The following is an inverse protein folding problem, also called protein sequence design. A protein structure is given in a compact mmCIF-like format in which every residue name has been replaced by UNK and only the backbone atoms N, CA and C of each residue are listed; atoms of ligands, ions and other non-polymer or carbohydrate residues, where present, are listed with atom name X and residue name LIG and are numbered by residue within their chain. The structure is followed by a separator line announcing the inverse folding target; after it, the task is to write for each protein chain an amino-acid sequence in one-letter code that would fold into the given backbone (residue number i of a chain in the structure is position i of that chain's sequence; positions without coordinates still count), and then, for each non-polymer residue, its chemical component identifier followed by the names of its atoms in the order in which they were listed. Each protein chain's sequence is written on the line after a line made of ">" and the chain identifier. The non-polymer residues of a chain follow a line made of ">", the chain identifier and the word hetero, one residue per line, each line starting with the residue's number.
data_IF_051995926909
#
_entry.id   IF_051995926909
#
_cell.length_a   1.000
_cell.length_b   1.000
_cell.length_c   1.000
_cell.angle_alpha   90.00
_cell.angle_beta   90.00
_cell.angle_gamma   90.00
#
_symmetry.space_group_name_H-M   'P 1'
#
loop_
_entity.id
_entity.type
_entity.pdbx_description
1 polymer ?
#
# COMPACT_ATOMS: atom_id res chain seq x y z
N UNK A 1 14.67 -8.32 -22.04
CA UNK A 1 14.23 -8.12 -20.69
C UNK A 1 12.77 -8.26 -20.49
N UNK A 2 12.10 -8.85 -19.48
CA UNK A 2 10.65 -8.70 -19.61
C UNK A 2 9.98 -7.23 -18.51
N UNK A 3 11.22 -6.46 -18.10
CA UNK A 3 10.64 -5.46 -17.60
C UNK A 3 10.94 -4.67 -18.02
N UNK A 4 11.59 -4.39 -19.33
CA UNK A 4 11.70 -3.28 -20.16
C UNK A 4 10.98 -3.54 -21.47
N UNK A 5 10.10 -4.27 -21.82
CA UNK A 5 9.29 -4.67 -22.54
C UNK A 5 7.57 -4.47 -22.16
N UNK A 6 7.00 -4.11 -23.13
CA UNK A 6 5.34 -3.28 -22.80
C UNK A 6 4.30 -3.74 -23.50
N UNK A 7 3.47 -4.47 -22.62
CA UNK A 7 1.84 -5.07 -23.65
C UNK A 7 1.19 -3.91 -23.71
N UNK A 8 0.62 -3.47 -24.76
CA UNK A 8 -0.15 -2.78 -25.12
C UNK A 8 -1.75 -3.38 -24.80
N UNK A 9 -2.63 -3.50 -24.06
CA UNK A 9 -3.90 -4.05 -24.53
C UNK A 9 -5.24 -3.08 -24.31
N UNK A 10 -5.09 -3.11 -25.82
CA UNK A 10 -6.08 -2.21 -26.06
C UNK A 10 -7.82 -2.24 -26.15
N UNK A 11 -8.11 -2.97 -25.77
CA UNK A 11 -9.40 -3.52 -25.01
C UNK A 11 -9.80 -2.48 -23.98
N UNK A 12 -9.05 -2.49 -22.80
CA UNK A 12 -8.82 -1.47 -21.52
C UNK A 12 -8.33 -0.35 -21.74
N UNK A 13 -7.55 0.24 -22.76
CA UNK A 13 -7.90 1.71 -22.90
C UNK A 13 -9.28 2.31 -22.89
N UNK A 14 -10.14 2.28 -22.20
CA UNK A 14 -11.55 2.63 -21.72
C UNK A 14 -11.47 4.06 -20.85
N UNK A 15 -12.22 4.96 -21.94
CA UNK A 15 -12.52 6.48 -20.96
C UNK A 15 -13.17 6.33 -20.55
N UNK A 16 -14.25 6.25 -18.84
CA UNK A 16 -15.03 6.69 -18.59
C UNK A 16 -15.69 7.66 -18.87
N UNK A 17 -16.76 7.42 -19.46
CA UNK A 17 -17.46 9.16 -19.44
C UNK A 17 -18.78 9.12 -18.78
N UNK A 18 -18.83 8.30 -17.87
CA UNK A 18 -19.40 8.85 -16.54
C UNK A 18 -19.15 10.11 -15.58
N UNK A 19 -17.55 10.42 -15.95
CA UNK A 19 -16.70 11.50 -15.23
C UNK A 19 -16.83 12.61 -16.44
N UNK A 20 -17.67 12.89 -17.53
CA UNK A 20 -17.64 14.10 -17.96
C UNK A 20 -18.57 15.57 -17.49
N UNK A 21 -18.59 15.16 -15.83
CA UNK A 21 -19.20 16.25 -15.01
C UNK A 21 -18.25 17.06 -14.49
N UNK A 22 -16.90 16.69 -14.44
CA UNK A 22 -15.89 17.14 -13.36
C UNK A 22 -14.69 17.87 -14.85
N UNK A 23 -14.91 19.43 -14.87
CA UNK A 23 -13.66 19.61 -16.10
C UNK A 23 -12.50 19.11 -16.18
N UNK A 24 -12.25 17.74 -17.11
CA UNK A 24 -11.02 17.31 -17.22
C UNK A 24 -10.87 17.33 -18.91
N UNK A 25 -9.78 17.61 -19.72
CA UNK A 25 -9.45 17.71 -21.07
C UNK A 25 -9.57 16.30 -21.39
N UNK A 26 -10.45 16.42 -22.75
CA UNK A 26 -10.55 15.10 -23.00
C UNK A 26 -9.13 13.90 -23.66
N UNK A 27 -8.30 15.22 -23.83
CA UNK A 27 -6.95 14.55 -24.64
C UNK A 27 -6.46 14.07 -23.15
N UNK A 28 -6.33 14.77 -22.07
CA UNK A 28 -5.57 14.35 -21.08
C UNK A 28 -6.35 13.14 -20.50
N UNK A 29 -7.45 12.25 -20.96
CA UNK A 29 -7.93 11.18 -20.27
C UNK A 29 -7.80 10.12 -21.01
N UNK A 30 -7.74 10.50 -22.21
CA UNK A 30 -7.13 9.58 -23.52
C UNK A 30 -5.86 9.11 -23.11
N UNK A 31 -5.07 9.97 -22.69
CA UNK A 31 -3.33 9.39 -22.25
C UNK A 31 -2.92 8.86 -21.31
N UNK A 32 -3.94 9.16 -20.23
CA UNK A 32 -4.62 8.31 -18.87
C UNK A 32 -4.71 6.90 -19.37
N UNK A 33 -5.94 6.33 -19.91
CA UNK A 33 -6.83 5.36 -20.83
C UNK A 33 -5.27 4.81 -21.03
N UNK A 34 -4.68 5.14 -22.54
CA UNK A 34 -3.55 4.44 -23.14
C UNK A 34 -2.44 4.12 -22.08
N UNK A 35 -1.98 5.11 -21.20
CA UNK A 35 -0.60 4.88 -20.42
C UNK A 35 -1.17 3.34 -19.56
N UNK A 36 -2.46 3.99 -18.60
CA UNK A 36 -3.14 2.31 -18.03
C UNK A 36 -3.39 0.98 -18.72
N UNK A 37 -3.56 1.20 -19.98
CA UNK A 37 -3.56 0.35 -20.77
C UNK A 37 -2.27 -0.50 -21.01
N UNK A 38 -1.48 0.02 -20.84
CA UNK A 38 0.19 -0.62 -21.04
C UNK A 38 0.73 -0.98 -19.88
N UNK A 39 1.42 -2.28 -19.94
CA UNK A 39 2.51 -2.66 -18.80
C UNK A 39 3.38 -3.25 -19.19
N UNK A 40 4.43 -3.53 -18.19
CA UNK A 40 5.48 -4.20 -18.65
C UNK A 40 5.30 -5.84 -18.98
N UNK A 41 6.08 -6.56 -19.63
CA UNK A 41 5.65 -8.13 -19.69
C UNK A 41 5.71 -8.86 -18.91
N UNK A 42 6.24 -8.20 -17.44
CA UNK A 42 7.04 -9.21 -16.13
C UNK A 42 5.30 -8.75 -15.18
N UNK A 43 5.02 -7.57 -15.29
CA UNK A 43 3.98 -7.34 -14.23
C UNK A 43 2.53 -8.02 -15.36
N UNK A 44 2.11 -7.93 -16.75
CA UNK A 44 1.26 -8.47 -17.42
C UNK A 44 1.45 -10.09 -16.84
N UNK A 45 2.81 -10.51 -17.09
CA UNK A 45 2.49 -12.22 -16.58
C UNK A 45 2.53 -12.39 -15.16
N UNK A 46 3.09 -11.85 -14.39
CA UNK A 46 2.45 -11.93 -12.90
C UNK A 46 1.34 -11.61 -12.59
N UNK A 47 0.02 -10.45 -13.09
CA UNK A 47 -0.84 -10.40 -12.66
C UNK A 47 -1.82 -11.54 -13.78
N UNK A 48 -1.51 -12.27 -14.89
CA UNK A 48 -1.90 -13.37 -15.31
C UNK A 48 -3.02 -12.28 -16.25
N UNK A 49 -4.05 -13.57 -17.13
CA UNK A 49 -4.83 -13.13 -18.10
C UNK A 49 -6.34 -14.01 -17.79
N UNK A 50 -7.20 -13.22 -18.42
CA UNK A 50 -8.43 -14.35 -18.36
C UNK A 50 -8.58 -15.12 -19.61
N UNK A 51 -9.09 -16.19 -19.26
CA UNK A 51 -9.43 -17.27 -20.69
C UNK A 51 -9.72 -16.21 -22.05
N UNK A 52 -10.63 -15.26 -21.69
CA UNK A 52 -11.05 -14.87 -22.94
C UNK A 52 -9.77 -14.09 -23.85
N UNK A 53 -9.09 -13.28 -23.08
CA UNK A 53 -7.53 -12.57 -23.63
C UNK A 53 -7.04 -13.74 -24.52
N UNK A 54 -7.13 -14.56 -24.33
CA UNK A 54 -5.99 -15.86 -25.54
C UNK A 54 -6.87 -15.98 -26.74
N UNK A 55 -7.88 -15.41 -27.27
CA UNK A 55 -8.67 -15.68 -28.09
C UNK A 55 -8.23 -14.43 -29.06
N UNK A 56 -8.18 -15.17 -30.44
CA UNK A 56 -7.49 -13.69 -31.28
C UNK A 56 -8.49 -12.37 -31.64
N UNK A 57 -7.54 -11.51 -31.84
CA UNK A 57 -8.38 -9.89 -31.43
C UNK A 57 -8.87 -9.49 -30.19
N UNK A 58 -8.65 -10.31 -29.26
CA UNK A 58 -9.80 -10.20 -27.53
C UNK A 58 -9.24 -8.89 -27.30
N UNK A 59 -7.54 -8.81 -27.40
CA UNK A 59 -7.66 -7.08 -26.68
C UNK A 59 -7.09 -6.01 -27.49
N UNK A 60 -7.57 -6.40 -28.91
CA UNK A 60 -7.64 -5.32 -29.80
C UNK A 60 -9.07 -4.40 -29.34
N UNK A 61 -9.07 -3.00 -29.36
CA UNK A 61 -9.86 -2.35 -28.75
C UNK A 61 -10.96 -2.61 -29.79
N UNK A 62 -12.74 -1.40 -29.61
CA UNK A 62 -13.71 -1.61 -30.35
C UNK A 62 -13.65 -0.40 -31.63
N UNK A 63 -12.88 -0.02 -31.27
CA UNK A 63 -12.17 1.20 -32.37
C UNK A 63 -11.21 1.19 -33.52
N UNK A 64 -10.95 -0.41 -33.44
CA UNK A 64 -9.73 -0.98 -34.45
C UNK A 64 -8.27 -0.76 -34.43
N UNK A 65 -8.36 -0.35 -32.76
CA UNK A 65 -6.44 -0.18 -32.61
C UNK A 65 -6.27 -1.96 -32.13
N UNK A 66 -5.14 -2.03 -32.50
CA UNK A 66 -4.79 -3.20 -32.15
C UNK A 66 -4.01 -3.67 -31.16
N UNK A 67 -4.04 -4.35 -30.36
CA UNK A 67 -3.31 -4.76 -29.06
C UNK A 67 -1.16 -4.93 -29.62
N UNK A 68 -0.63 -4.72 -29.12
CA UNK A 68 0.99 -4.69 -29.46
C UNK A 68 1.55 -4.91 -28.29
N UNK A 69 3.21 -5.40 -28.31
CA UNK A 69 4.36 -6.03 -27.58
C UNK A 69 5.14 -4.37 -27.63
N UNK A 70 5.63 -3.88 -27.20
CA UNK A 70 6.58 -2.91 -27.54
C UNK A 70 7.88 -2.96 -27.11
N UNK A 71 9.21 -3.04 -27.37
CA UNK A 71 10.26 -2.55 -26.71
C UNK A 71 10.19 -1.21 -26.12
N UNK A 72 9.72 -0.28 -26.83
CA UNK A 72 9.88 1.00 -26.34
C UNK A 72 8.39 1.91 -27.22
N UNK A 73 7.70 2.62 -26.62
CA UNK A 73 6.58 3.19 -26.81
C UNK A 73 6.61 4.82 -26.20
N UNK A 74 5.97 5.27 -26.85
CA UNK A 74 5.34 6.88 -26.81
C UNK A 74 3.99 6.73 -26.67
N UNK A 75 3.58 8.08 -25.90
CA UNK A 75 2.19 8.54 -26.15
C UNK A 75 1.69 9.79 -26.16
N UNK A 76 1.45 10.52 -27.40
CA UNK A 76 1.40 11.64 -27.66
C UNK A 76 -0.13 11.78 -27.59
N UNK A 77 -0.90 12.72 -27.13
CA UNK A 77 -2.40 13.08 -26.47
C UNK A 77 -3.20 11.69 -27.18
N UNK A 78 -3.58 11.31 -28.20
CA UNK A 78 -4.52 10.16 -27.76
C UNK A 78 -3.86 9.23 -28.42
N UNK A 79 -2.93 9.10 -28.78
CA UNK A 79 -1.78 7.97 -29.97
C UNK A 79 -0.77 7.36 -29.00
N UNK A 80 -0.56 5.90 -29.30
CA UNK A 80 0.60 5.26 -28.69
C UNK A 80 1.17 4.85 -30.16
N UNK A 81 2.65 4.92 -29.91
CA UNK A 81 3.20 4.26 -31.11
C UNK A 81 4.65 4.18 -30.05
N UNK A 82 5.50 3.41 -31.28
CA UNK A 82 6.57 2.18 -30.30
C UNK A 82 7.17 1.82 -31.82
N UNK A 83 8.28 0.76 -31.00
CA UNK A 83 8.84 -0.39 -31.68
C UNK A 83 8.34 -1.83 -31.26
N UNK A 84 7.37 -1.64 -32.18
CA UNK A 84 7.02 -3.41 -31.98
C UNK A 84 7.51 -4.29 -32.44
N UNK A 85 7.48 -5.65 -31.29
CA UNK A 85 8.23 -6.52 -31.61
C UNK A 85 7.18 -7.83 -32.09
N UNK A 86 7.78 -8.71 -32.46
CA UNK A 86 7.11 -10.33 -33.25
C UNK A 86 6.51 -10.86 -32.32
N UNK A 87 5.93 -10.57 -31.23
CA UNK A 87 5.74 -11.33 -30.14
C UNK A 87 3.79 -11.16 -30.18
N UNK A 88 2.99 -12.05 -30.28
CA UNK A 88 1.51 -11.78 -30.44
C UNK A 88 1.09 -11.87 -29.38
N UNK A 89 0.04 -10.57 -28.93
CA UNK A 89 -0.30 -10.41 -27.34
C UNK A 89 -1.11 -11.79 -27.18
N UNK A 90 -1.83 -12.28 -27.70
CA UNK A 90 -2.91 -13.47 -27.06
C UNK A 90 -1.97 -14.71 -26.76
N UNK A 91 -0.82 -14.73 -27.91
CA UNK A 91 0.23 -16.18 -27.63
C UNK A 91 1.24 -16.10 -26.19
N UNK A 92 1.71 -14.51 -26.05
CA UNK A 92 2.30 -14.12 -24.49
C UNK A 92 1.39 -14.68 -23.56
N UNK A 93 -0.28 -14.34 -23.65
CA UNK A 93 -0.99 -14.74 -22.96
C UNK A 93 -1.48 -15.59 -22.38
N UNK A 94 -1.59 -16.58 -23.48
CA UNK A 94 -1.68 -17.85 -23.42
C UNK A 94 -0.64 -18.67 -22.10
N UNK A 95 0.50 -18.75 -22.72
CA UNK A 95 1.94 -19.05 -22.23
C UNK A 95 1.55 -18.39 -20.71
N UNK A 96 1.16 -17.22 -20.44
CA UNK A 96 1.92 -16.35 -18.96
C UNK A 96 0.29 -17.47 -18.60
N UNK A 97 -0.75 -18.28 -18.95
CA UNK A 97 -1.42 -18.87 -17.79
C UNK A 97 -1.54 -20.23 -18.70
N UNK A 98 -0.42 -21.02 -19.47
CA UNK A 98 0.26 -22.17 -18.88
C UNK A 98 0.97 -22.25 -17.63
N UNK A 99 1.60 -21.04 -17.73
CA UNK A 99 2.73 -21.04 -16.81
C UNK A 99 2.19 -20.65 -15.25
N UNK A 100 1.52 -19.96 -15.04
CA UNK A 100 0.64 -19.61 -13.90
C UNK A 100 1.90 -18.84 -13.11
N UNK A 101 2.52 -17.88 -13.54
CA UNK A 101 3.56 -16.95 -12.58
C UNK A 101 3.20 -16.54 -11.38
N UNK A 102 1.64 -16.09 -11.35
CA UNK A 102 1.20 -15.99 -10.17
C UNK A 102 0.75 -17.10 -9.01
N UNK A 103 -0.10 -18.11 -9.65
CA UNK A 103 0.35 -19.62 -8.44
C UNK A 103 1.26 -19.80 -8.16
N UNK A 104 2.72 -19.76 -9.04
CA UNK A 104 3.93 -20.06 -8.40
C UNK A 104 4.33 -19.36 -7.45
N UNK A 105 3.78 -17.74 -7.76
CA UNK A 105 4.57 -16.81 -6.69
C UNK A 105 3.73 -17.12 -5.38
N UNK A 106 2.55 -17.26 -5.05
CA UNK A 106 1.75 -17.59 -4.06
C UNK A 106 2.67 -18.80 -3.82
N UNK A 107 2.25 -19.73 -3.71
CA UNK A 107 3.23 -21.14 -3.78
C UNK A 107 4.57 -20.54 -2.93
N UNK A 108 5.15 -20.14 -3.56
CA UNK A 108 6.44 -19.41 -3.03
C UNK A 108 6.50 -18.79 -1.53
N UNK A 109 5.76 -17.59 -1.91
CA UNK A 109 5.12 -17.16 -0.61
C UNK A 109 4.35 -17.80 0.66
N UNK A 110 3.54 -18.79 0.43
CA UNK A 110 3.10 -19.75 1.27
C UNK A 110 4.04 -20.24 1.78
N UNK A 111 4.98 -21.09 1.13
CA UNK A 111 5.94 -22.20 1.61
C UNK A 111 7.36 -21.41 2.25
N UNK A 112 7.09 -19.94 2.27
CA UNK A 112 8.27 -19.15 2.96
C UNK A 112 7.67 -19.35 4.39
N UNK A 113 6.67 -19.62 4.82
CA UNK A 113 5.74 -19.41 6.29
C UNK A 113 6.30 -20.69 6.81
N UNK A 114 6.37 -21.29 5.92
CA UNK A 114 6.36 -23.20 6.75
C UNK A 114 7.41 -23.97 6.33
N UNK A 115 8.72 -23.06 6.01
CA UNK A 115 10.17 -24.12 5.20
C UNK A 115 10.52 -24.28 6.26
N UNK A 116 10.99 -25.65 6.48
CA UNK A 116 11.89 -26.09 7.50
C UNK A 116 13.41 -25.33 7.17
N UNK A 117 14.05 -25.41 8.92
CA UNK A 117 15.54 -25.46 8.65
C UNK A 117 16.39 -26.39 8.75
N UNK A 118 15.66 -27.22 9.49
CA UNK A 118 16.66 -28.60 9.10
C UNK A 118 15.94 -29.97 8.31
N UNK A 119 16.10 -30.72 8.16
CA UNK A 119 15.60 -31.91 7.83
C UNK A 119 14.92 -32.47 9.10
N UNK A 120 14.74 -32.79 10.01
CA UNK A 120 13.75 -33.35 11.07
C UNK A 120 12.87 -32.66 11.76
N UNK A 121 13.09 -31.17 11.13
CA UNK A 121 11.87 -29.98 11.56
C UNK A 121 10.28 -30.40 10.79
N UNK A 122 9.44 -30.37 11.31
CA UNK A 122 7.93 -30.50 10.41
C UNK A 122 7.63 -29.12 9.99
N UNK A 123 6.87 -28.96 9.25
CA UNK A 123 6.22 -27.61 8.35
C UNK A 123 5.62 -26.39 9.82
N UNK A 124 4.85 -27.29 10.18
CA UNK A 124 4.16 -26.81 11.82
C UNK A 124 5.02 -26.07 12.80
N UNK A 125 6.22 -26.58 12.76
CA UNK A 125 7.18 -26.81 13.94
C UNK A 125 8.40 -25.18 13.36
N UNK A 126 8.74 -25.34 11.84
CA UNK A 126 8.91 -24.22 11.61
C UNK A 126 8.00 -22.81 11.20
N UNK A 127 6.95 -23.12 10.72
CA UNK A 127 5.62 -21.99 11.19
C UNK A 127 5.85 -21.24 12.59
N UNK A 128 5.72 -22.43 13.14
CA UNK A 128 5.53 -21.41 14.95
C UNK A 128 6.97 -21.31 15.38
N UNK A 129 8.17 -21.70 14.89
CA UNK A 129 9.55 -20.30 15.17
C UNK A 129 9.10 -19.43 14.32
N UNK A 130 8.90 -19.66 13.18
CA UNK A 130 9.07 -18.26 12.34
C UNK A 130 7.65 -17.06 13.31
N UNK A 131 6.73 -17.52 13.22
CA UNK A 131 6.13 -17.13 14.06
C UNK A 131 7.10 -15.75 15.83
N UNK A 132 7.19 -17.07 16.63
CA UNK A 132 8.17 -16.67 17.52
C UNK A 132 9.13 -15.55 17.08
N UNK A 133 9.76 -16.11 16.01
CA UNK A 133 10.88 -15.25 15.78
C UNK A 133 10.55 -13.79 15.66
N UNK A 134 9.31 -13.59 14.21
CA UNK A 134 8.99 -12.83 13.92
C UNK A 134 8.54 -11.39 15.36
N UNK A 135 7.73 -12.29 15.69
CA UNK A 135 7.03 -11.81 17.40
C UNK A 135 8.14 -11.10 18.55
N UNK A 136 9.66 -12.00 18.42
CA UNK A 136 10.86 -11.44 18.81
C UNK A 136 11.71 -10.19 18.55
N UNK A 137 11.17 -10.12 16.86
CA UNK A 137 11.96 -9.21 15.71
C UNK A 137 10.85 -8.08 16.34
N UNK A 138 9.76 -7.89 16.01
CA UNK A 138 8.98 -7.06 16.60
C UNK A 138 9.01 -6.00 17.96
N UNK A 139 8.66 -7.24 18.58
CA UNK A 139 8.65 -6.76 20.40
C UNK A 139 10.31 -5.72 20.82
N UNK A 140 11.33 -6.36 19.75
CA UNK A 140 12.69 -6.00 19.81
C UNK A 140 12.90 -4.70 19.17
N UNK A 141 12.48 -4.07 18.20
CA UNK A 141 12.20 -3.37 17.58
C UNK A 141 11.46 -1.45 18.50
N UNK A 142 9.98 -2.56 18.93
CA UNK A 142 9.89 -1.79 19.63
C UNK A 142 10.39 -1.03 20.73
N UNK A 143 10.99 -1.99 21.52
CA UNK A 143 11.81 -1.65 22.97
C UNK A 143 12.25 -0.77 22.32
N UNK A 144 13.34 -0.86 21.51
CA UNK A 144 14.44 0.10 20.97
C UNK A 144 14.47 1.20 21.10
N UNK A 145 12.76 1.67 19.92
CA UNK A 145 12.45 2.56 19.64
C UNK A 145 11.50 3.49 21.68
N UNK A 146 11.38 2.49 22.28
CA UNK A 146 10.73 2.95 23.25
C UNK A 146 11.86 3.79 24.05
N UNK A 147 13.24 3.14 23.94
CA UNK A 147 14.92 3.45 24.81
C UNK A 147 15.05 4.61 24.43
N UNK A 148 15.18 4.88 23.04
CA UNK A 148 15.79 6.13 22.31
C UNK A 148 14.37 7.27 22.47
N UNK A 149 12.96 6.95 22.25
CA UNK A 149 12.15 7.73 22.88
C UNK A 149 12.54 8.31 24.39
N UNK A 150 12.58 7.35 25.32
CA UNK A 150 12.62 7.78 26.91
C UNK A 150 14.27 8.44 26.82
N UNK A 151 15.03 8.53 26.51
CA UNK A 151 15.91 9.40 26.19
C UNK A 151 15.76 10.61 25.78
N UNK A 152 15.41 10.34 24.75
CA UNK A 152 14.65 12.02 24.21
C UNK A 152 13.46 12.30 24.50
N UNK A 153 13.66 11.87 26.27
CA UNK A 153 12.01 13.00 26.57
C UNK A 153 10.60 12.61 25.84
N UNK A 154 10.08 11.69 24.80
CA UNK A 154 9.18 12.00 24.26
C UNK A 154 8.28 11.01 24.74
N UNK A 155 7.86 10.21 26.14
CA UNK A 155 7.19 9.48 26.09
C UNK A 155 7.61 9.49 27.86
N UNK A 156 6.29 10.05 28.58
CA UNK A 156 6.16 10.00 30.17
C UNK A 156 6.09 7.91 31.11
N UNK A 157 6.85 7.81 31.99
CA UNK A 157 7.39 6.86 32.74
C UNK A 157 5.90 5.83 32.59
N UNK A 158 5.12 6.53 33.07
CA UNK A 158 3.70 5.32 33.09
C UNK A 158 2.98 5.00 32.21
N UNK A 159 3.22 5.45 30.67
CA UNK A 159 2.91 5.09 29.59
C UNK A 159 4.52 4.46 29.28
N UNK A 160 5.48 4.59 29.53
CA UNK A 160 7.14 3.24 28.93
C UNK A 160 6.36 2.06 29.63
N UNK A 161 6.17 2.25 31.41
CA UNK A 161 6.09 1.27 31.70
C UNK A 161 4.87 0.43 30.98
N UNK A 162 3.08 1.02 30.86
CA UNK A 162 2.47 0.02 30.46
C UNK A 162 2.61 -0.55 28.71
N UNK A 163 3.71 0.39 28.17
CA UNK A 163 4.19 -0.24 26.88
C UNK A 163 5.40 -1.44 27.13
N UNK A 164 5.93 -1.56 28.35
CA UNK A 164 6.69 -2.39 28.62
C UNK A 164 5.61 -3.90 28.63
N UNK A 165 4.82 -3.74 29.47
CA UNK A 165 4.11 -4.67 30.33
C UNK A 165 3.65 -5.18 29.16
N UNK A 166 2.94 -4.12 28.35
CA UNK A 166 2.47 -5.42 26.57
C UNK A 166 3.22 -5.70 26.15
N UNK A 167 4.65 -5.60 26.11
CA UNK A 167 5.55 -5.96 25.18
C UNK A 167 5.93 -7.67 25.80
N UNK A 168 5.71 -7.27 26.67
CA UNK A 168 5.85 -8.41 27.73
C UNK A 168 4.43 -9.92 28.01
N UNK A 169 3.77 -9.90 27.14
CA UNK A 169 2.48 -10.45 26.77
C UNK A 169 1.33 -9.87 27.84
N UNK A 170 1.45 -9.36 28.56
CA UNK A 170 0.45 -8.75 29.88
C UNK A 170 -0.61 -8.66 29.36
N UNK A 171 -1.86 -9.59 29.83
CA UNK A 171 -3.10 -8.50 29.36
C UNK A 171 -3.39 -7.92 30.74
N UNK A 172 -4.65 -7.09 30.43
CA UNK A 172 -4.99 -6.03 31.46
C UNK A 172 -4.10 -5.42 32.14
N UNK A 173 -3.02 -4.65 31.13
CA UNK A 173 -2.30 -3.73 31.50
C UNK A 173 -2.96 -2.54 31.96
N UNK A 174 -2.71 -1.38 32.77
CA UNK A 174 -3.72 -0.26 33.32
C UNK A 174 -2.34 0.56 34.02
N UNK A 175 -3.23 1.79 33.33
CA UNK A 175 -2.66 2.95 33.59
C UNK A 175 -3.47 4.12 34.38
N UNK A 176 -2.93 4.55 35.84
CA UNK A 176 -3.79 5.23 36.53
C UNK A 176 -5.40 4.76 36.56
N UNK A 177 -5.04 3.65 37.04
CA UNK A 177 -6.25 2.24 36.76
C UNK A 177 -7.30 2.38 36.12
N UNK A 178 -6.81 2.91 35.11
CA UNK A 178 -7.93 2.82 33.64
C UNK A 178 -6.89 1.65 32.15
N UNK A 179 -8.02 0.83 32.04
CA UNK A 179 -7.46 -0.23 30.83
C UNK A 179 -6.18 0.86 30.38
N UNK A 180 -5.81 0.03 29.33
CA UNK A 180 -4.52 0.05 28.39
C UNK A 180 -5.07 -0.12 27.08
N UNK A 181 -5.44 0.75 26.04
CA UNK A 181 -5.89 -0.25 24.91
C UNK A 181 -4.39 -0.02 23.97
N UNK A 182 -4.39 -0.86 22.90
CA UNK A 182 -3.81 -0.83 21.54
C UNK A 182 -4.87 -0.40 20.20
N UNK A 183 -4.62 -0.09 19.97
CA UNK A 183 -5.11 -0.19 18.34
C UNK A 183 -4.59 0.08 17.32
N UNK A 184 -4.70 -0.39 15.83
CA UNK A 184 -4.02 -0.21 14.54
C UNK A 184 -4.83 1.62 13.88
N UNK A 185 -3.79 2.11 13.39
CA UNK A 185 -4.30 3.50 12.43
C UNK A 185 -4.89 2.87 11.33
N UNK A 186 -6.42 3.45 10.84
CA UNK A 186 -6.65 3.79 9.66
C UNK A 186 -7.06 5.27 9.15
N UNK A 187 -6.51 4.83 7.70
CA UNK A 187 -7.09 6.08 7.09
C UNK A 187 -8.31 6.05 6.30
N UNK A 188 -9.59 6.85 6.72
CA UNK A 188 -10.95 6.00 6.25
C UNK A 188 -11.49 4.82 6.56
N UNK A 189 -11.60 3.89 5.49
CA UNK A 189 -11.97 2.72 5.68
C UNK A 189 -10.85 1.71 5.17
N UNK A 190 -9.76 2.43 5.48
CA UNK A 190 -8.35 1.55 5.16
C UNK A 190 -7.41 1.32 5.97
N UNK A 191 -7.47 -0.26 6.71
CA UNK A 191 -6.63 -0.14 7.91
C UNK A 191 -4.88 0.06 7.24
N UNK A 192 -3.90 0.57 8.04
CA UNK A 192 -2.62 1.02 7.81
C UNK A 192 -1.83 -0.66 8.25
N UNK A 193 -0.67 -0.97 8.01
CA UNK A 193 -0.08 -2.24 8.70
C UNK A 193 0.83 -1.51 9.40
N UNK A 194 1.03 -2.08 10.56
CA UNK A 194 1.95 -1.66 11.83
C UNK A 194 2.69 -0.55 12.33
N UNK A 195 0.97 0.63 11.74
CA UNK A 195 1.10 1.57 13.11
C UNK A 195 -0.02 1.57 14.59
N UNK A 196 1.02 1.63 15.35
CA UNK A 196 0.07 1.18 16.38
C UNK A 196 -0.17 2.59 17.32
N UNK A 197 -1.57 2.62 17.83
CA UNK A 197 -1.97 4.09 19.05
C UNK A 197 -1.77 2.73 20.35
N UNK A 198 -1.07 3.55 21.15
CA UNK A 198 -1.14 2.97 22.90
C UNK A 198 -1.39 3.71 23.58
N UNK A 199 -2.97 3.65 24.68
CA UNK A 199 -3.30 4.74 25.49
C UNK A 199 -4.16 4.31 26.83
N UNK A 200 -4.57 5.30 27.31
CA UNK A 200 -5.99 4.63 28.00
C UNK A 200 -6.78 4.42 27.51
N UNK A 201 -7.76 3.56 27.75
CA UNK A 201 -8.96 3.02 26.94
C UNK A 201 -9.67 4.97 26.73
N UNK A 202 -10.12 4.60 25.28
CA UNK A 202 -10.95 5.76 24.97
C UNK A 202 -12.53 5.81 25.18
N UNK A 203 -13.37 4.63 24.63
CA UNK A 203 -14.45 4.55 24.70
C UNK A 203 -15.38 5.15 25.88
N UNK A 204 -14.91 5.13 26.92
CA UNK A 204 -15.49 5.84 27.91
C UNK A 204 -14.57 7.15 28.90
N UNK A 205 -13.84 7.52 27.62
CA UNK A 205 -13.37 8.89 28.38
C UNK A 205 -13.75 9.71 28.38
N UNK A 206 -14.09 10.73 29.27
CA UNK A 206 -14.82 11.76 29.66
C UNK A 206 -13.58 13.39 29.67
N UNK A 207 -12.53 13.01 29.50
CA UNK A 207 -11.62 14.12 28.79
C UNK A 207 -10.47 13.37 27.53
N UNK A 208 -9.65 14.61 26.88
CA UNK A 208 -8.41 14.28 26.38
C UNK A 208 -7.38 13.56 26.83
N UNK A 209 -7.25 12.40 26.14
CA UNK A 209 -6.20 11.47 26.75
C UNK A 209 -5.07 11.39 25.87
N UNK A 210 -4.38 11.17 26.74
CA UNK A 210 -2.91 11.18 25.95
C UNK A 210 -2.88 9.80 25.18
N UNK A 211 -1.78 9.44 24.26
CA UNK A 211 -1.85 8.70 23.56
C UNK A 211 -0.18 8.78 23.20
N UNK A 212 0.44 7.58 22.60
CA UNK A 212 1.95 7.36 22.27
C UNK A 212 1.41 6.34 20.85
N UNK A 213 1.98 6.98 19.84
CA UNK A 213 1.58 6.61 19.04
C UNK A 213 3.48 5.84 18.01
N UNK A 214 3.33 4.38 17.63
CA UNK A 214 4.41 4.35 17.33
C UNK A 214 4.43 3.99 15.66
N UNK A 215 5.07 4.53 15.05
CA UNK A 215 5.19 4.28 12.93
C UNK A 215 6.65 3.71 13.07
N UNK A 216 7.04 2.57 12.61
CA UNK A 216 7.77 2.00 12.54
C UNK A 216 8.58 3.03 11.43
N UNK A 217 10.39 2.86 12.05
CA UNK A 217 10.98 3.55 11.11
C UNK A 217 10.71 5.06 10.63
N UNK A 218 10.33 5.75 11.19
CA UNK A 218 9.75 7.18 11.11
C UNK A 218 10.61 7.72 11.20
N UNK A 219 11.12 8.58 10.30
CA UNK A 219 12.37 9.95 9.80
C UNK A 219 11.98 10.76 10.97
N UNK A 220 11.31 10.95 11.64
CA UNK A 220 11.17 11.95 12.45
C UNK A 220 10.72 12.04 14.00
N UNK A 221 10.02 10.73 13.85
CA UNK A 221 9.81 10.37 15.34
C UNK A 221 8.93 9.01 15.54
N UNK A 222 9.64 7.62 15.24
CA UNK A 222 9.24 6.47 15.48
C UNK A 222 8.11 5.97 16.62
N UNK A 223 8.69 6.43 17.96
CA UNK A 223 8.05 6.67 18.93
C UNK A 223 7.73 7.91 19.55
N UNK A 224 6.20 8.71 20.22
CA UNK A 224 6.18 9.77 20.36
C UNK A 224 5.08 9.47 21.07
N UNK A 225 5.07 10.01 22.32
CA UNK A 225 3.91 10.77 23.31
C UNK A 225 3.43 11.73 22.27
N UNK A 226 1.74 12.11 22.73
CA UNK A 226 0.78 13.26 22.15
C UNK A 226 -0.01 13.42 23.21
N UNK A 227 -0.28 14.63 23.77
CA UNK A 227 -1.36 15.36 24.35
C UNK A 227 -3.04 14.63 24.26
N UNK A 228 -3.53 14.38 22.65
CA UNK A 228 -4.32 14.08 22.24
C UNK A 228 -4.40 13.58 21.09
N UNK A 229 -5.61 12.71 20.48
CA UNK A 229 -5.63 12.36 18.98
C UNK A 229 -5.57 13.01 18.06
N UNK A 230 -6.20 14.22 18.15
CA UNK A 230 -5.79 15.48 17.28
C UNK A 230 -4.55 16.12 17.48
N UNK A 231 -3.77 16.29 18.26
CA UNK A 231 -2.50 16.44 18.01
C UNK A 231 -1.77 15.65 17.28
N UNK A 232 -2.00 14.48 17.35
CA UNK A 232 -0.98 13.52 16.65
C UNK A 232 -1.12 13.82 15.31
N UNK A 233 -3.10 13.70 14.93
CA UNK A 233 -3.31 14.04 13.68
C UNK A 233 -2.65 15.17 12.65
N UNK A 234 -2.59 16.51 13.80
CA UNK A 234 -1.91 17.61 13.34
C UNK A 234 -0.28 17.64 13.04
N UNK A 235 0.23 17.10 14.11
CA UNK A 235 1.81 16.94 13.75
C UNK A 235 2.23 15.46 12.07
N UNK A 236 0.75 14.65 12.12
CA UNK A 236 1.14 13.51 10.96
C UNK A 236 1.04 14.70 9.69
N UNK A 237 0.16 15.18 9.87
CA UNK A 237 -0.57 16.13 8.55
C UNK A 237 0.76 16.79 7.95
N UNK A 238 1.17 17.38 9.33
CA UNK A 238 2.96 18.45 8.87
C UNK A 238 3.68 17.92 8.46
N UNK A 239 4.06 16.34 9.46
CA UNK A 239 5.05 15.53 8.24
C UNK A 239 4.84 15.21 6.95
N UNK A 240 3.06 14.80 6.48
CA UNK A 240 3.19 14.54 5.15
C UNK A 240 3.75 15.78 3.96
N UNK A 241 3.81 17.03 4.83
CA UNK A 241 3.93 18.22 3.48
C UNK A 241 5.08 18.10 3.81
N UNK A 242 6.17 17.29 4.56
CA UNK A 242 7.68 17.32 4.09
C UNK A 242 8.04 16.33 2.98
N UNK A 243 9.10 16.96 2.06
CA UNK A 243 9.52 16.87 0.49
C UNK A 243 10.05 14.92 1.36
N UNK A 244 9.02 13.97 0.57
CA UNK A 244 9.57 12.34 0.59
C UNK A 244 9.43 11.85 1.67
N UNK A 245 8.44 12.57 2.68
CA UNK A 245 7.52 11.95 3.72
C UNK A 245 6.56 10.93 3.55
N UNK A 246 5.01 11.89 2.49
CA UNK A 246 4.25 10.75 1.71
C UNK A 246 4.68 9.67 1.22
N UNK A 247 5.86 9.87 0.73
CA UNK A 247 6.82 8.66 -0.13
C UNK A 247 6.50 7.64 0.93
N UNK A 248 7.55 7.95 1.83
CA UNK A 248 7.30 6.75 2.97
C UNK A 248 6.42 6.21 3.98
N UNK A 249 5.63 7.18 4.32
CA UNK A 249 4.12 6.92 4.42
C UNK A 249 3.00 6.00 3.72
N UNK A 250 3.44 5.90 2.56
CA UNK A 250 2.56 4.74 1.49
C UNK A 250 2.85 3.40 1.23
N UNK A 251 4.14 2.77 2.36
CA UNK A 251 4.47 1.60 2.75
C UNK A 251 3.29 0.93 3.69
N UNK A 252 2.68 2.20 4.42
CA UNK A 252 1.81 1.41 5.49
C UNK A 252 0.93 1.29 5.26
N UNK A 253 0.02 1.48 3.55
CA UNK A 253 -0.98 1.42 3.00
C UNK A 253 -0.88 -0.26 1.89
N UNK A 254 -1.87 -0.68 2.28
CA UNK A 254 -1.92 -1.91 1.48
C UNK A 254 -1.82 -1.75 -0.21
N UNK A 255 -1.31 -2.64 -0.96
CA UNK A 255 -1.11 -2.39 -2.22
C UNK A 255 -1.80 -1.94 -3.13
N UNK A 256 -3.02 -2.49 -3.16
CA UNK A 256 -4.32 -2.43 -3.59
C UNK A 256 -5.20 -1.26 -3.81
N UNK A 257 -4.34 -0.10 -2.33
CA UNK A 257 -5.22 1.14 -2.09
C UNK A 257 -4.02 1.70 -2.64
N UNK A 258 -2.82 1.65 -2.52
CA UNK A 258 -1.84 2.80 -2.66
C UNK A 258 -1.76 3.69 -3.86
N UNK A 259 -1.68 3.32 -4.96
CA UNK A 259 -1.99 4.83 -6.22
C UNK A 259 -3.36 5.57 -5.69
N UNK A 260 -4.82 4.82 -5.40
CA UNK A 260 -6.00 5.73 -5.37
C UNK A 260 -5.68 6.64 -4.47
N UNK A 261 -4.85 5.94 -3.03
CA UNK A 261 -5.11 7.00 -1.95
C UNK A 261 -4.01 7.68 -1.96
N UNK A 262 -2.76 7.17 -3.05
CA UNK A 262 -2.28 8.71 -2.87
C UNK A 262 -2.41 9.75 -3.84
N UNK A 263 -3.20 9.80 -4.75
CA UNK A 263 -3.70 10.84 -5.11
C UNK A 263 -4.46 11.47 -4.41
N UNK A 264 -5.80 10.86 -3.98
CA UNK A 264 -6.22 11.77 -3.05
C UNK A 264 -5.72 12.55 -1.81
N UNK A 265 -4.50 11.80 -1.25
CA UNK A 265 -3.70 12.55 -0.06
C UNK A 265 -3.19 13.13 -0.99
N UNK A 266 -2.69 13.12 -2.22
CA UNK A 266 -1.03 14.73 -3.00
C UNK A 266 -2.60 15.62 -3.09
N UNK A 267 -3.54 15.13 -3.74
CA UNK A 267 -4.33 16.44 -3.82
C UNK A 267 -4.92 16.91 -2.54
N UNK A 268 -5.37 16.63 -1.68
CA UNK A 268 -5.78 17.00 -0.43
C UNK A 268 -4.59 17.81 0.31
N UNK A 269 -3.27 17.67 0.59
CA UNK A 269 -2.63 18.21 1.04
C UNK A 269 -1.61 19.11 0.08
N UNK A 270 -1.85 18.78 -1.30
CA UNK A 270 -1.54 20.33 -2.45
C UNK A 270 -2.34 20.01 -3.36
N UNK A 271 -3.67 21.12 -3.00
CA UNK A 271 -5.28 21.19 -3.41
C UNK A 271 -4.16 22.41 -5.19
N UNK A 272 -4.71 22.34 -5.78
CA UNK A 272 -5.03 23.60 -6.71
C UNK A 272 -5.69 24.57 -6.33
N UNK A 273 -4.91 25.61 -6.10
CA UNK A 273 -5.31 26.78 -5.40
C UNK A 273 -5.54 27.88 -6.31
N UNK A 274 -6.53 28.73 -7.06
CA UNK A 274 -6.81 30.30 -7.50
C UNK A 274 -5.87 31.20 -7.05
N UNK A 275 -4.88 31.75 -7.53
CA UNK A 275 -4.19 33.02 -7.73
C UNK A 275 -4.30 33.92 -8.42
N UNK A 276 -3.78 35.26 -8.01
CA UNK A 276 -4.51 36.42 -9.01
C UNK A 276 -5.27 36.95 -8.12
N UNK A 277 -4.90 38.82 -8.34
CA UNK A 277 -6.24 39.82 -7.85
C UNK A 277 -7.44 39.40 -8.98
N UNK A 278 -8.26 40.05 -8.40
CA UNK A 278 -9.60 40.31 -8.86
C UNK A 278 -9.65 40.83 -10.77
N UNK A 279 -8.70 42.10 -10.56
CA UNK A 279 -7.91 42.18 -12.05
C UNK A 279 -6.92 42.08 -12.21
N UNK A 280 -6.39 40.70 -11.86
CA UNK A 280 -5.17 39.97 -12.77
C UNK A 280 -5.51 38.77 -13.66
N UNK A 281 -4.78 38.76 -14.34
CA UNK A 281 -4.81 36.89 -14.82
C UNK A 281 -4.97 36.05 -13.52
N UNK A 282 -5.65 35.35 -14.07
CA UNK A 282 -6.11 33.93 -12.32
C UNK A 282 -5.30 32.96 -13.00
N UNK A 283 -4.37 32.23 -12.29
CA UNK A 283 -3.98 30.72 -12.39
C UNK A 283 -3.66 29.90 -11.41
N UNK A 284 -4.13 28.68 -11.89
CA UNK A 284 -3.92 27.24 -10.96
C UNK A 284 -2.65 26.94 -10.60
N UNK A 285 -2.71 27.08 -9.09
CA UNK A 285 -0.99 26.26 -8.73
C UNK A 285 -1.83 25.61 -7.37
N UNK A 286 -0.74 24.46 -7.53
CA UNK A 286 -0.65 23.77 -6.32
C UNK A 286 0.42 24.27 -4.71
N UNK A 287 -0.61 24.37 -3.58
CA UNK A 287 -0.04 24.85 -2.62
C UNK A 287 -0.58 24.08 -1.60
N UNK A 288 0.98 24.00 -0.64
CA UNK A 288 0.97 22.95 0.75
C UNK A 288 -0.66 23.32 1.30
N UNK A 289 -1.52 22.58 1.61
CA UNK A 289 -2.72 22.88 2.56
C UNK A 289 -2.20 22.48 4.33
N UNK A 290 -1.91 23.84 4.98
CA UNK A 290 -1.55 23.37 6.30
C UNK A 290 -3.24 23.38 7.11
N UNK A 291 -4.35 22.95 6.80
CA UNK A 291 -5.55 23.34 7.43
C UNK A 291 -5.90 21.51 6.95
N UNK A 292 -5.47 21.13 6.04
CA UNK A 292 -5.52 19.51 5.17
C UNK A 292 -5.96 18.55 6.43
N UNK A 293 -7.48 18.15 6.65
CA UNK A 293 -7.72 17.40 7.14
C UNK A 293 -7.52 15.77 6.87
N UNK A 294 -6.98 14.79 7.71
CA UNK A 294 -6.46 13.57 8.15
C UNK A 294 -8.06 12.70 8.45
N UNK A 295 -8.26 12.01 7.85
CA UNK A 295 -9.70 10.86 8.16
C UNK A 295 -9.07 10.06 9.06
N UNK A 296 -8.42 10.38 9.95
CA UNK A 296 -7.87 9.05 11.04
C UNK A 296 -8.84 8.33 12.00
N UNK A 297 -8.58 7.09 12.06
CA UNK A 297 -9.47 6.07 13.18
C UNK A 297 -8.46 5.87 12.96
N UNK A 298 -8.94 4.56 14.21
CA UNK A 298 -8.18 3.94 15.35
C UNK A 298 -9.04 2.34 15.49
N UNK A 299 -8.65 1.21 15.06
CA UNK A 299 -9.35 -0.49 15.15
C UNK A 299 -8.70 -0.80 16.36
N UNK A 300 -9.19 -0.97 17.50
CA UNK A 300 -8.66 -1.27 18.65
C UNK A 300 -8.34 -3.19 18.22
N UNK A 301 -6.99 -3.39 19.02
CA UNK A 301 -6.41 -5.11 18.84
C UNK A 301 -7.18 -6.27 20.10
N UNK A 302 -7.59 -6.94 20.05
CA UNK A 302 -8.25 -8.13 20.62
C UNK A 302 -7.45 -9.00 20.94
N UNK A 303 -7.00 -9.09 22.13
CA UNK A 303 -5.99 -10.32 22.51
C UNK A 303 -4.42 -9.47 22.76
N UNK A 304 -3.43 -10.53 23.20
CA UNK A 304 -2.24 -10.44 23.47
C UNK A 304 -1.95 -9.49 21.88
N UNK A 305 -1.14 -8.52 22.40
CA UNK A 305 -0.07 -7.73 21.50
C UNK A 305 0.70 -8.21 19.83
N UNK A 306 1.54 -8.59 20.18
CA UNK A 306 2.44 -9.41 19.13
C UNK A 306 1.49 -10.29 18.92
N UNK A 307 0.62 -11.14 19.20
CA UNK A 307 -0.03 -12.13 17.97
C UNK A 307 -0.91 -11.35 17.34
N UNK A 308 -1.51 -10.57 17.46
CA UNK A 308 -2.28 -9.65 16.85
C UNK A 308 -1.62 -9.38 15.65
N UNK A 309 -0.03 -8.31 15.72
CA UNK A 309 0.64 -7.66 14.75
C UNK A 309 1.49 -8.80 13.82
N UNK A 310 1.72 -10.37 14.53
CA UNK A 310 2.31 -11.10 13.98
C UNK A 310 1.12 -11.62 12.53
N UNK A 311 -0.20 -11.62 13.19
CA UNK A 311 -1.61 -12.22 12.27
C UNK A 311 -1.75 -11.20 11.51
N UNK A 312 -1.96 -9.83 11.47
CA UNK A 312 -1.98 -8.72 10.52
C UNK A 312 -1.10 -8.46 9.83
N UNK A 313 0.30 -8.31 10.10
CA UNK A 313 1.22 -8.20 9.24
C UNK A 313 1.46 -9.45 8.01
N UNK A 314 0.96 -10.81 8.36
CA UNK A 314 0.79 -12.20 7.50
C UNK A 314 -0.72 -11.92 6.48
N UNK A 315 -1.41 -11.67 7.02
CA UNK A 315 -2.56 -10.78 6.26
C UNK A 315 -2.09 -9.94 5.52
N UNK A 316 -1.78 -8.88 5.25
CA UNK A 316 -0.75 -7.76 5.14
C UNK A 316 0.09 -8.43 3.74
N UNK A 317 1.25 -9.13 3.83
CA UNK A 317 1.74 -9.60 3.03
C UNK A 317 1.36 -10.63 2.11
N UNK A 318 0.07 -11.26 2.56
CA UNK A 318 -0.58 -12.45 1.32
C UNK A 318 -1.67 -11.47 0.61
N UNK A 319 -2.30 -10.88 1.13
CA UNK A 319 -2.86 -10.07 0.14
C UNK A 319 -2.05 -8.87 -0.60
N UNK A 320 -1.17 -8.67 -0.45
CA UNK A 320 -0.02 -7.45 -1.15
C UNK A 320 0.32 -8.64 -2.24
N UNK A 321 0.96 -9.77 -1.58
CA UNK A 321 1.22 -11.00 -2.41
C UNK A 321 0.09 -11.20 -3.67
N UNK A 322 -0.81 -11.26 -3.11
CA UNK A 322 -2.19 -11.75 -4.10
C UNK A 322 -2.48 -10.36 -5.16
N UNK A 323 -1.98 -9.50 -4.48
CA UNK A 323 -2.37 -8.34 -5.56
C UNK A 323 -1.73 -8.10 -6.75
N UNK A 324 -0.46 -8.56 -5.93
CA UNK A 324 1.01 -8.34 -7.33
C UNK A 324 1.26 -9.57 -8.20
N UNK A 325 0.62 -10.91 -8.03
CA UNK A 325 0.84 -12.22 -8.51
C UNK A 325 -0.45 -12.91 -8.18
N UNK A 326 -1.37 -12.93 -9.36
CA UNK A 326 -2.86 -13.47 -9.34
C UNK A 326 -2.68 -14.83 -10.49
N UNK A 327 -3.17 -15.77 -9.23
CA UNK A 327 -3.37 -17.48 -10.22
C UNK A 327 -4.17 -17.14 -11.36
N UNK A 328 -3.85 -18.27 -12.03
CA UNK A 328 -4.95 -18.16 -12.92
C UNK A 328 -6.09 -18.61 -12.83
N UNK A 329 -6.12 -19.47 -12.17
CA UNK A 329 -7.68 -19.95 -11.46
C UNK A 329 -8.41 -18.66 -10.97
N UNK A 330 -7.47 -17.92 -9.96
CA UNK A 330 -8.49 -16.13 -9.39
C UNK A 330 -8.93 -15.47 -10.14
N UNK A 331 -7.79 -15.27 -11.57
CA UNK A 331 -8.27 -14.67 -12.70
C UNK A 331 -9.72 -14.95 -13.24
N UNK A 332 -10.22 -16.43 -13.54
CA UNK A 332 -10.95 -17.36 -14.19
C UNK A 332 -12.27 -16.59 -12.95
N UNK A 333 -12.31 -16.04 -11.96
CA UNK A 333 -13.36 -16.16 -11.24
C UNK A 333 -14.06 -14.93 -11.16
N UNK A 334 -13.37 -13.82 -11.99
CA UNK A 334 -13.68 -12.60 -11.73
C UNK A 334 -15.16 -12.27 -12.59
N UNK A 335 -15.82 -11.48 -11.66
CA UNK A 335 -16.99 -11.08 -12.48
C UNK A 335 -16.54 -9.77 -13.21
N UNK A 336 -17.69 -9.57 -14.51
CA UNK A 336 -17.15 -8.27 -15.14
C UNK A 336 -17.11 -6.75 -14.67
N UNK A 337 -17.80 -6.86 -13.86
CA UNK A 337 -17.62 -5.36 -12.54
C UNK A 337 -16.25 -5.28 -12.09
N UNK A 338 -15.72 -6.95 -11.26
CA UNK A 338 -14.63 -6.85 -10.87
C UNK A 338 -13.17 -6.30 -11.89
N UNK A 339 -13.56 -7.02 -13.20
CA UNK A 339 -12.53 -6.70 -14.27
C UNK A 339 -12.23 -5.44 -14.65
N UNK A 340 -13.20 -4.77 -14.46
CA UNK A 340 -12.90 -3.19 -15.06
C UNK A 340 -12.23 -2.39 -13.79
N UNK A 341 -12.65 -2.51 -12.44
CA UNK A 341 -12.06 -2.41 -10.87
C UNK A 341 -10.71 -2.35 -11.19
N UNK A 342 -10.59 -3.43 -11.19
CA UNK A 342 -9.12 -4.32 -11.03
C UNK A 342 -8.33 -3.78 -12.41
N UNK A 343 -8.60 -3.63 -13.46
CA UNK A 343 -7.91 -2.87 -14.37
C UNK A 343 -7.44 -1.46 -13.84
N UNK A 344 -8.30 -0.56 -13.53
CA UNK A 344 -8.47 0.83 -13.14
C UNK A 344 -7.37 0.50 -12.50
N UNK A 345 -7.28 -0.13 -11.08
CA UNK A 345 -6.81 -0.32 -9.92
C UNK A 345 -5.45 -0.63 -9.98
N UNK A 346 -5.29 -1.01 -11.06
CA UNK A 346 -3.44 -2.11 -11.29
C UNK A 346 -2.98 -1.29 -12.03
N UNK A 347 -3.52 -0.27 -13.16
CA UNK A 347 -2.86 0.61 -14.11
C UNK A 347 -2.16 1.99 -13.50
N UNK A 348 -2.78 2.65 -12.39
CA UNK A 348 -2.54 3.39 -11.39
C UNK A 348 -1.21 3.21 -10.60
N UNK A 349 -0.82 1.43 -10.21
CA UNK A 349 0.19 1.43 -9.71
C UNK A 349 1.49 1.23 -10.55
N UNK A 350 2.15 2.11 -10.31
CA UNK A 350 3.54 2.47 -10.98
C UNK A 350 4.25 2.36 -9.59
N UNK A 351 5.54 1.10 -10.49
CA UNK A 351 6.60 0.26 -9.04
C UNK A 351 6.76 1.07 -7.55
N UNK A 352 6.47 0.02 -6.94
CA UNK A 352 7.23 -0.02 -5.73
C UNK A 352 7.46 -1.16 -5.05
N UNK A 353 8.37 -2.31 -5.89
CA UNK A 353 8.43 -3.43 -5.55
C UNK A 353 9.60 -3.92 -4.82
N UNK A 354 10.45 -2.84 -4.21
CA UNK A 354 11.46 -3.23 -3.28
C UNK A 354 11.59 -2.76 -1.66
N UNK A 355 9.94 -2.87 -1.61
CA UNK A 355 10.00 -2.31 0.30
C UNK A 355 9.61 -3.42 1.20
N UNK A 356 9.78 -4.57 0.99
CA UNK A 356 9.40 -5.63 1.60
C UNK A 356 10.29 -6.27 2.33
N UNK A 357 11.65 -5.92 2.80
CA UNK A 357 12.74 -7.08 3.98
C UNK A 357 12.55 -5.42 4.81
N UNK A 358 12.34 -6.27 5.89
CA UNK A 358 13.31 -5.83 7.71
C UNK A 358 13.61 -4.73 7.63
N UNK A 359 13.27 -4.13 8.72
CA UNK A 359 13.79 -3.16 9.37
C UNK A 359 15.33 -2.70 9.72
N UNK A 360 16.26 -3.41 8.98
CA UNK A 360 17.82 -3.25 9.28
C UNK A 360 18.52 -3.19 7.92
N UNK A 361 18.02 -2.79 6.27
CA UNK A 361 18.76 -3.10 5.01
C UNK A 361 18.37 -1.23 4.32
N UNK A 362 17.92 -0.77 5.19
CA UNK A 362 17.51 0.82 4.96
C UNK A 362 19.07 1.60 4.82
N UNK A 363 20.00 0.99 5.71
CA UNK A 363 21.52 1.78 4.99
C UNK A 363 22.29 1.18 4.28
N UNK A 364 21.80 0.33 3.47
CA UNK A 364 22.66 -0.43 2.33
C UNK A 364 23.02 0.17 1.34
N UNK A 365 21.78 0.60 1.18
CA UNK A 365 22.02 1.59 -0.60
C UNK A 365 22.31 2.91 -0.25
N UNK A 366 23.76 3.33 -0.61
CA UNK A 366 24.27 4.52 -0.80
C UNK A 366 24.94 4.30 -2.32
#
# INVERSE_FOLDING_TARGET
>A
NLATTWLFHASRARVDQSFNTASRDPITQANIALRASTQSLLKAALQNFEAWETAPGAMDSSTGIKAQVFSSFDIIGQQISGTSLPIPPTGFAALCRELDLGGQYQAHIQAAFSRPSTPDETADAAASRLRQSFMQLEASSIRLQLQIASLQQLISRGLQGALLELLDGKQHVRLDNRPVSCSVLCLGDIELTGILVIGKDREMATQTERIVVYIPDDPVAPLKEYDSVEVFINALRDRMLINGYLNFFMRFIPARHRSALFEKLSERLHPKVKKGGIFERQWLERGADRNARLDLRETVLQGPLLDNLYERKRSALRDDALFHGVPTAAQDQKTFDERVQYFMDTAFNVLNIAGFVVPVLGEVII
#
